data_IF_878740407850
#
_entry.id   IF_878740407850
#
_cell.length_a   1.000
_cell.length_b   1.000
_cell.length_c   1.000
_cell.angle_alpha   90.00
_cell.angle_beta   90.00
_cell.angle_gamma   90.00
#
_symmetry.space_group_name_H-M   'P 1'
#
loop_
_entity.id
_entity.type
_entity.pdbx_description
1 polymer ?
#
# COMPACT_ATOMS: atom_id res chain seq x y z
N UNK A 1 1.72 26.44 7.55
CA UNK A 1 1.28 25.68 6.68
C UNK A 1 0.03 24.40 7.17
N UNK A 2 -1.20 24.64 6.73
CA UNK A 2 -2.04 24.00 7.75
C UNK A 2 -1.54 22.31 7.32
N UNK A 3 -1.89 21.67 8.67
CA UNK A 3 -1.93 20.25 8.32
C UNK A 3 -2.98 19.92 7.46
N UNK A 4 -4.69 19.98 7.66
CA UNK A 4 -5.78 19.77 6.77
C UNK A 4 -5.82 19.97 5.10
N UNK A 5 -4.41 20.65 5.14
CA UNK A 5 -4.33 20.97 4.06
C UNK A 5 -3.70 19.66 3.48
N UNK A 6 -2.90 19.58 3.57
CA UNK A 6 -1.67 18.42 3.34
C UNK A 6 -2.10 17.24 3.77
N UNK A 7 -3.13 16.59 4.13
CA UNK A 7 -3.53 15.17 4.95
C UNK A 7 -4.54 15.08 3.73
N UNK A 8 -5.60 15.65 2.70
CA UNK A 8 -6.59 15.16 1.89
C UNK A 8 -5.46 14.53 0.83
N UNK A 9 -4.63 15.72 0.01
CA UNK A 9 -3.95 14.99 -0.88
C UNK A 9 -2.60 13.76 -0.72
N UNK A 10 -2.56 13.95 0.67
CA UNK A 10 -1.46 12.49 1.09
C UNK A 10 -2.65 11.73 1.04
N UNK A 11 -3.73 11.40 1.37
CA UNK A 11 -4.62 9.81 1.77
C UNK A 11 -4.68 9.84 0.30
N UNK A 12 -5.22 10.95 -0.67
CA UNK A 12 -5.16 10.72 -2.30
C UNK A 12 -4.27 9.88 -3.12
N UNK A 13 -3.21 10.28 -2.62
CA UNK A 13 -1.81 10.03 -3.37
C UNK A 13 -1.50 8.62 -2.79
N UNK A 14 -2.17 8.14 -1.76
CA UNK A 14 -1.65 7.00 -1.16
C UNK A 14 -2.81 5.98 -1.65
N UNK A 15 -3.89 6.28 -1.57
CA UNK A 15 -5.19 5.69 -2.60
C UNK A 15 -4.66 5.27 -4.00
N UNK A 16 -3.83 5.93 -4.77
CA UNK A 16 -3.65 6.23 -6.16
C UNK A 16 -2.83 5.30 -6.38
N UNK A 17 -1.61 5.65 -5.23
CA UNK A 17 -0.70 4.12 -4.94
C UNK A 17 -1.01 2.78 -5.54
N UNK A 18 -1.88 2.61 -4.25
CA UNK A 18 -2.50 1.22 -4.12
C UNK A 18 -3.33 1.19 -5.46
N UNK A 19 -4.31 1.57 -6.12
CA UNK A 19 -5.12 1.64 -7.05
C UNK A 19 -3.80 1.09 -8.36
N UNK A 20 -2.79 1.91 -8.47
CA UNK A 20 -1.77 1.50 -9.40
C UNK A 20 -1.21 0.02 -9.31
N UNK A 21 -0.75 -0.39 -8.05
CA UNK A 21 -0.50 -1.77 -7.78
C UNK A 21 -1.54 -2.67 -7.92
N UNK A 22 -2.97 -2.44 -7.67
CA UNK A 22 -3.48 -3.23 -8.08
C UNK A 22 -3.72 -3.40 -9.78
N UNK A 23 -3.92 -2.66 -10.14
CA UNK A 23 -4.31 -2.52 -11.93
C UNK A 23 -2.80 -3.49 -12.35
N UNK A 24 -1.66 -2.96 -11.83
CA UNK A 24 -0.84 -3.93 -12.58
C UNK A 24 -0.55 -5.25 -12.49
N UNK A 25 -1.37 -5.68 -10.74
CA UNK A 25 -1.25 -7.00 -10.65
C UNK A 25 -2.30 -7.58 -11.14
N UNK A 26 -3.01 -7.39 -11.05
CA UNK A 26 -4.46 -7.82 -11.89
C UNK A 26 -4.45 -8.01 -13.19
N UNK A 27 -3.81 -6.92 -14.09
CA UNK A 27 -3.95 -7.04 -15.87
C UNK A 27 -2.47 -7.64 -15.63
N UNK A 28 -1.44 -7.34 -15.40
CA UNK A 28 -0.41 -7.16 -16.14
C UNK A 28 0.63 -8.47 -14.81
N UNK A 29 0.13 -9.50 -14.67
CA UNK A 29 0.87 -10.40 -13.24
C UNK A 29 1.96 -10.43 -13.83
N UNK A 30 2.64 -11.09 -15.00
CA UNK A 30 3.79 -11.84 -15.18
C UNK A 30 4.85 -10.07 -15.10
N UNK A 31 4.59 -9.10 -16.26
CA UNK A 31 5.07 -8.01 -15.91
C UNK A 31 5.78 -7.32 -14.61
N UNK A 32 4.81 -7.72 -13.67
CA UNK A 32 4.93 -7.00 -12.43
C UNK A 32 5.64 -7.93 -11.56
N UNK A 33 5.95 -9.26 -11.66
CA UNK A 33 6.17 -9.98 -10.74
C UNK A 33 8.10 -10.20 -11.22
N UNK A 34 7.83 -10.08 -12.40
CA UNK A 34 9.61 -10.16 -12.99
C UNK A 34 10.43 -8.63 -12.61
N UNK A 35 9.34 -7.54 -13.20
CA UNK A 35 9.82 -6.24 -12.58
C UNK A 35 10.24 -6.26 -11.00
N UNK A 36 9.31 -6.72 -10.29
CA UNK A 36 9.81 -6.77 -8.99
C UNK A 36 10.60 -7.91 -8.46
N UNK A 37 11.26 -8.22 -9.44
CA UNK A 37 12.97 -9.29 -9.24
C UNK A 37 12.64 -10.61 -8.61
N UNK A 38 11.25 -11.20 -8.55
CA UNK A 38 11.53 -12.36 -8.93
C UNK A 38 11.86 -13.21 -10.17
N UNK A 39 12.80 -14.06 -9.67
CA UNK A 39 13.81 -14.82 -10.71
C UNK A 39 12.47 -15.79 -12.04
N UNK A 40 11.44 -16.43 -10.88
CA UNK A 40 10.78 -17.48 -12.04
C UNK A 40 9.62 -16.83 -11.74
N UNK A 41 8.46 -17.09 -13.08
CA UNK A 41 7.07 -17.20 -12.98
C UNK A 41 6.59 -17.59 -12.10
N UNK A 42 5.73 -17.39 -11.59
CA UNK A 42 4.74 -17.21 -10.04
C UNK A 42 3.49 -18.33 -11.06
N UNK A 43 3.39 -19.18 -10.18
CA UNK A 43 1.95 -19.71 -10.39
C UNK A 43 1.33 -20.23 -9.17
N UNK A 44 -0.03 -20.29 -9.06
CA UNK A 44 -0.77 -20.05 -10.46
C UNK A 44 -1.19 -18.30 -10.26
N UNK A 45 -1.44 -17.84 -11.37
CA UNK A 45 -1.35 -16.55 -11.74
C UNK A 45 -2.60 -15.75 -10.55
N UNK A 46 -3.70 -17.04 -10.75
CA UNK A 46 -4.81 -16.28 -9.61
C UNK A 46 -4.73 -15.60 -7.98
N UNK A 47 -3.18 -16.04 -7.45
CA UNK A 47 -3.26 -15.48 -6.44
C UNK A 47 -2.44 -13.99 -6.03
N UNK A 48 -1.68 -13.68 -7.80
CA UNK A 48 -1.49 -12.40 -8.38
C UNK A 48 -2.17 -11.82 -8.08
N UNK A 49 -2.93 -12.33 -9.03
CA UNK A 49 -4.46 -10.98 -9.45
C UNK A 49 -5.41 -10.93 -8.42
N UNK A 50 -5.22 -11.86 -7.50
CA UNK A 50 -5.60 -11.74 -5.64
C UNK A 50 -5.54 -10.67 -5.32
N UNK A 51 -4.13 -10.65 -4.66
CA UNK A 51 -3.51 -9.66 -4.28
C UNK A 51 -3.47 -8.32 -4.98
N UNK A 52 -3.87 -8.22 -6.51
CA UNK A 52 -4.30 -6.90 -7.23
C UNK A 52 -5.39 -6.41 -7.02
N UNK A 53 -6.53 -7.31 -6.85
CA UNK A 53 -7.96 -7.06 -6.57
C UNK A 53 -8.07 -6.26 -5.17
N UNK A 54 -7.48 -7.06 -3.99
CA UNK A 54 -7.49 -6.88 -2.77
C UNK A 54 -6.91 -5.49 -2.69
N UNK A 55 -5.79 -5.13 -3.22
CA UNK A 55 -5.36 -3.46 -3.12
C UNK A 55 -6.44 -2.45 -3.87
N UNK A 56 -7.30 -2.75 -4.51
CA UNK A 56 -8.21 -2.23 -5.44
C UNK A 56 -9.20 -1.46 -4.21
N UNK A 57 -9.48 -3.20 -3.52
CA UNK A 57 -10.64 -3.00 -2.35
C UNK A 57 -9.90 -1.85 -1.12
N UNK A 58 -8.68 -1.92 -1.19
CA UNK A 58 -7.93 -1.49 -0.02
C UNK A 58 -8.02 0.09 -0.29
N UNK A 59 -7.50 0.38 -1.61
CA UNK A 59 -7.63 1.81 -1.92
C UNK A 59 -8.77 2.57 -2.02
N UNK A 60 -10.41 2.13 -2.07
CA UNK A 60 -11.27 2.52 -2.09
C UNK A 60 -11.93 2.74 -0.94
N UNK A 61 -11.36 1.04 -0.10
CA UNK A 61 -11.36 1.36 1.37
C UNK A 61 -11.29 2.44 2.65
N UNK A 62 -9.47 2.92 1.80
CA UNK A 62 -9.07 4.43 2.40
C UNK A 62 -9.85 5.57 2.35
N UNK A 63 -10.17 5.68 0.80
CA UNK A 63 -10.77 7.02 0.79
C UNK A 63 -12.20 6.57 1.59
N UNK A 64 -12.88 5.65 1.35
CA UNK A 64 -14.76 6.21 2.03
C UNK A 64 -14.07 6.14 3.77
N UNK A 65 -13.33 5.37 4.29
CA UNK A 65 -12.83 5.91 5.52
C UNK A 65 -12.41 7.34 5.90
N UNK A 66 -11.62 8.04 4.97
CA UNK A 66 -11.43 9.39 5.00
C UNK A 66 -12.22 10.17 4.59
N UNK A 67 -13.14 10.45 3.51
CA UNK A 67 -14.31 10.63 3.19
C UNK A 67 -15.12 10.88 3.75
N UNK A 68 -15.71 9.65 4.36
CA UNK A 68 -16.81 9.47 5.65
C UNK A 68 -16.73 9.58 6.90
N UNK A 69 -15.44 8.92 7.49
CA UNK A 69 -15.64 8.84 8.88
C UNK A 69 -14.53 9.50 9.56
N UNK A 70 -14.07 10.45 8.46
CA UNK A 70 -12.66 11.28 9.00
C UNK A 70 -11.52 10.86 9.45
N UNK A 71 -11.26 9.36 9.06
CA UNK A 71 -10.32 9.48 9.64
C UNK A 71 -9.01 8.10 8.47
N UNK A 72 -8.41 7.66 9.27
CA UNK A 72 -6.85 7.31 8.38
C UNK A 72 -7.13 5.41 9.23
N UNK A 73 -7.43 5.14 9.83
CA UNK A 73 -7.79 3.92 10.44
C UNK A 73 -7.51 3.11 9.93
N UNK A 74 -8.15 2.63 8.68
CA UNK A 74 -8.10 1.47 7.43
C UNK A 74 -6.48 1.52 6.98
N UNK A 75 -6.18 3.11 6.85
CA UNK A 75 -4.72 3.07 5.63
C UNK A 75 -3.89 2.81 6.79
N UNK A 76 -3.85 3.33 7.98
CA UNK A 76 -2.30 2.90 8.71
C UNK A 76 -2.52 1.47 9.36
N UNK A 77 -3.54 0.89 9.69
CA UNK A 77 -3.61 -0.68 9.94
C UNK A 77 -3.06 -1.29 8.85
N UNK A 78 -3.67 -1.74 7.77
CA UNK A 78 -3.08 -2.30 6.61
C UNK A 78 -2.24 -1.76 6.01
N UNK A 79 -1.33 -0.26 5.88
CA UNK A 79 0.11 -0.03 5.94
C UNK A 79 1.15 -0.84 6.88
N UNK A 80 0.72 -0.85 7.85
CA UNK A 80 1.55 -1.57 9.51
C UNK A 80 1.29 -3.49 8.86
N UNK A 81 0.25 -3.58 8.66
CA UNK A 81 -0.02 -4.98 8.14
C UNK A 81 0.70 -5.50 6.95
N UNK A 82 0.64 -4.67 6.06
CA UNK A 82 1.50 -4.68 4.94
C UNK A 82 2.95 -4.60 4.59
N UNK A 83 3.54 -3.69 6.09
CA UNK A 83 5.18 -3.57 6.59
C UNK A 83 5.84 -4.88 6.88
N UNK A 84 4.97 -5.44 7.98
CA UNK A 84 5.53 -6.69 8.90
C UNK A 84 5.45 -7.69 8.07
N UNK A 85 4.32 -8.28 6.68
CA UNK A 85 4.12 -9.14 6.07
C UNK A 85 5.33 -9.05 4.97
N UNK A 86 5.68 -7.97 4.53
CA UNK A 86 6.43 -7.72 3.18
C UNK A 86 8.04 -7.67 3.78
N UNK A 87 8.12 -7.14 5.03
CA UNK A 87 9.57 -7.41 5.87
C UNK A 87 9.86 -8.82 6.55
N UNK A 88 8.63 -9.67 6.76
CA UNK A 88 8.84 -10.70 7.28
C UNK A 88 9.33 -11.64 5.22
N UNK A 89 8.94 -11.33 4.54
CA UNK A 89 8.83 -12.15 2.96
C UNK A 89 10.05 -12.19 2.95
N UNK A 90 10.49 -10.32 3.05
CA UNK A 90 12.19 -9.83 2.63
C UNK A 90 12.92 -10.98 2.94
N UNK A 91 12.94 -11.46 4.25
CA UNK A 91 14.03 -12.28 5.35
C UNK A 91 13.78 -13.63 4.14
N UNK A 92 12.66 -13.93 4.66
CA UNK A 92 12.47 -15.03 3.77
C UNK A 92 12.91 -15.59 2.70
N UNK A 93 12.50 -14.78 1.35
CA UNK A 93 13.06 -15.11 -0.10
C UNK A 93 14.46 -14.35 -0.43
N UNK A 94 14.66 -13.70 0.05
CA UNK A 94 16.37 -13.01 0.49
C UNK A 94 16.48 -12.11 -0.88
N UNK A 95 15.43 -12.63 -2.41
CA UNK A 95 16.56 -11.83 -3.43
C UNK A 95 14.61 -10.94 -4.59
N UNK A 96 14.01 -10.99 -4.48
CA UNK A 96 12.94 -9.59 -4.90
C UNK A 96 13.13 -8.41 -4.50
N UNK A 97 13.47 -7.83 -4.92
CA UNK A 97 14.23 -5.95 -4.73
C UNK A 97 12.72 -5.59 -4.27
N UNK A 98 11.64 -6.12 -4.87
CA UNK A 98 10.47 -5.14 -4.00
C UNK A 98 10.11 -5.40 -2.56
N UNK A 99 10.51 -6.45 -2.53
CA UNK A 99 9.97 -7.03 -1.34
C UNK A 99 10.24 -5.55 0.08
N UNK A 100 11.57 -4.92 -0.11
CA UNK A 100 12.23 -4.55 1.19
C UNK A 100 12.03 -2.98 1.08
N UNK A 101 11.66 -2.76 -0.12
CA UNK A 101 11.38 -1.12 -1.05
C UNK A 101 9.85 -1.11 -0.73
N UNK A 102 9.11 -2.15 -0.94
CA UNK A 102 7.46 -2.07 -0.85
C UNK A 102 7.64 -1.84 0.67
N UNK A 103 8.34 -2.79 1.38
CA UNK A 103 7.99 -2.75 2.95
C UNK A 103 8.26 -1.59 3.40
N UNK A 104 9.34 -0.52 2.66
CA UNK A 104 9.76 0.54 3.07
C UNK A 104 8.93 1.57 3.20
N UNK A 105 8.27 1.71 1.53
CA UNK A 105 7.26 2.66 1.30
C UNK A 105 6.22 2.49 1.77
N UNK A 106 5.52 1.71 2.58
CA UNK A 106 4.49 1.38 3.23
C UNK A 106 4.74 1.69 4.44
N UNK A 107 5.64 1.27 5.12
CA UNK A 107 5.70 1.70 6.57
C UNK A 107 6.26 3.55 6.58
N UNK A 108 6.46 4.48 5.39
CA UNK A 108 6.65 5.81 5.32
C UNK A 108 5.18 6.17 5.05
N UNK A 109 4.56 5.79 4.15
CA UNK A 109 3.13 5.86 3.86
C UNK A 109 2.24 6.26 4.84
N UNK A 110 2.17 4.74 5.76
CA UNK A 110 1.49 4.81 6.73
C UNK A 110 2.19 5.48 7.98
N UNK A 111 3.67 5.54 8.12
CA UNK A 111 3.54 6.62 9.79
C UNK A 111 3.41 8.33 9.00
N UNK A 112 3.65 8.73 7.96
CA UNK A 112 3.28 9.72 7.00
C UNK A 112 1.88 10.49 7.56
N UNK A 113 0.83 9.10 7.09
CA UNK A 113 -0.64 9.73 7.08
C UNK A 113 -1.11 9.83 8.73
N UNK A 114 -0.72 8.94 9.53
CA UNK A 114 -0.32 8.82 11.21
C UNK A 114 -0.32 10.42 11.71
N UNK A 115 0.82 10.51 11.48
CA UNK A 115 1.60 11.83 12.07
C UNK A 115 0.89 13.35 11.47
N UNK A 116 0.43 13.44 10.01
CA UNK A 116 -0.37 14.36 9.35
C UNK A 116 -1.78 14.17 9.99
N UNK A 117 -2.23 13.03 9.98
CA UNK A 117 -3.76 13.02 10.77
C UNK A 117 -3.99 13.46 12.01
N UNK A 118 -2.80 13.41 13.25
CA UNK A 118 -2.57 13.72 14.76
C UNK A 118 -2.71 15.14 14.73
N UNK A 119 -1.51 15.68 13.98
CA UNK A 119 -1.62 17.16 13.41
C UNK A 119 -2.75 17.84 13.05
N UNK A 120 -3.18 17.64 11.92
CA UNK A 120 -4.74 17.72 11.60
C UNK A 120 -5.78 17.96 12.68
N UNK A 121 -6.25 16.84 13.18
CA UNK A 121 -7.04 16.67 14.60
C UNK A 121 -7.27 17.57 15.94
N UNK A 122 -5.49 17.82 15.45
CA UNK A 122 -5.19 18.46 16.57
C UNK A 122 -4.72 17.95 18.39
N UNK A 123 -4.37 16.80 17.92
CA UNK A 123 -3.98 15.86 18.80
C UNK A 123 -2.77 15.33 19.16
#
# INVERSE_FOLDING_TARGET
MSWTKIEKPLVVLIALHSYAVGVMLLFFPDWSVHFGGWPDAVYPQFYIRQGGAFHLVLATAYLIDYFRCRGVTILVFAKSCATVFLTSCSFYYGHPWVLPISAAADAAMGLCAFIVHRKASGK
#
